data_IF_954852828812
#
_entry.id   IF_954852828812
#
_cell.length_a   1.000
_cell.length_b   1.000
_cell.length_c   1.000
_cell.angle_alpha   90.00
_cell.angle_beta   90.00
_cell.angle_gamma   90.00
#
_symmetry.space_group_name_H-M   'P 1'
#
loop_
_entity.id
_entity.type
_entity.pdbx_description
1 polymer ?
#
# COMPACT_ATOMS: atom_id res chain seq x y z
N UNK A 1 15.78 16.43 6.84
CA UNK A 1 15.98 15.53 6.12
C UNK A 1 15.53 14.65 5.45
N UNK A 2 14.27 13.85 5.80
CA UNK A 2 12.93 13.08 5.13
C UNK A 2 12.62 13.58 3.40
N UNK A 3 13.02 14.98 3.13
CA UNK A 3 12.68 15.44 1.94
C UNK A 3 13.16 15.33 0.45
N UNK A 4 14.50 14.77 0.79
CA UNK A 4 15.81 14.67 0.29
C UNK A 4 15.08 12.98 -0.67
N UNK A 5 15.37 12.26 0.19
CA UNK A 5 14.80 10.72 -0.47
C UNK A 5 13.92 10.58 -0.96
N UNK A 6 12.85 11.26 -0.92
CA UNK A 6 11.36 11.37 -1.08
C UNK A 6 11.51 11.66 -2.93
N UNK A 7 12.06 12.77 -3.33
CA UNK A 7 12.24 13.62 -4.20
C UNK A 7 13.29 12.93 -5.21
N UNK A 8 14.01 12.07 -4.70
CA UNK A 8 14.77 10.96 -5.19
C UNK A 8 14.15 10.11 -5.76
N UNK A 9 13.36 9.18 -5.07
CA UNK A 9 12.27 8.11 -5.19
C UNK A 9 11.01 8.75 -6.52
N UNK A 10 10.87 9.46 -6.35
CA UNK A 10 9.72 9.76 -7.50
C UNK A 10 10.34 9.93 -9.09
N UNK A 11 11.42 10.69 -8.86
CA UNK A 11 12.32 10.95 -10.36
C UNK A 11 12.59 9.61 -10.71
N UNK A 12 13.51 8.54 -9.43
CA UNK A 12 13.96 6.68 -10.07
C UNK A 12 12.43 6.26 -10.53
N UNK A 13 11.48 6.49 -10.35
CA UNK A 13 9.96 5.70 -10.72
C UNK A 13 9.66 6.84 -11.48
N UNK A 14 9.63 7.62 -11.96
CA UNK A 14 8.62 7.92 -13.14
C UNK A 14 8.22 7.48 -14.35
N UNK A 15 9.64 6.99 -15.06
CA UNK A 15 9.43 6.06 -16.40
C UNK A 15 9.30 4.52 -16.53
N UNK A 16 9.22 4.25 -14.88
CA UNK A 16 9.53 2.80 -14.97
C UNK A 16 8.23 2.19 -14.71
N UNK A 17 8.18 0.69 -15.62
CA UNK A 17 6.83 0.33 -15.27
C UNK A 17 7.27 -0.48 -13.74
N UNK A 18 6.85 0.12 -12.78
CA UNK A 18 7.74 -1.55 -11.27
C UNK A 18 6.06 -1.36 -10.36
N UNK A 19 5.82 -2.03 -9.85
CA UNK A 19 5.05 -2.39 -8.85
C UNK A 19 5.28 -1.94 -7.75
N UNK A 20 4.71 -1.12 -6.94
CA UNK A 20 4.85 -0.53 -5.53
C UNK A 20 4.05 -0.98 -4.43
N UNK A 21 4.41 -1.53 -3.68
CA UNK A 21 4.12 -1.77 -2.22
C UNK A 21 4.18 -0.68 -0.74
N UNK A 22 3.45 -0.22 -0.54
CA UNK A 22 3.58 0.46 0.52
C UNK A 22 2.94 -0.19 1.62
N UNK A 23 3.79 -0.61 2.61
CA UNK A 23 2.97 -0.92 3.74
C UNK A 23 2.53 -0.77 5.08
N UNK A 24 1.79 -0.80 5.84
CA UNK A 24 1.47 -0.76 6.78
C UNK A 24 1.28 1.52 6.95
N UNK A 25 0.54 2.14 5.97
CA UNK A 25 0.39 3.47 6.15
C UNK A 25 -0.87 3.98 7.09
N UNK A 26 -0.61 4.66 7.90
CA UNK A 26 -1.60 4.95 9.16
C UNK A 26 -1.71 6.86 8.50
N UNK A 27 -1.43 7.15 7.31
CA UNK A 27 -2.00 8.48 7.02
C UNK A 27 -2.09 8.46 5.53
N UNK A 28 -3.64 9.14 4.71
CA UNK A 28 -2.66 9.06 3.85
C UNK A 28 -2.04 10.55 2.86
N UNK A 29 -1.28 11.63 4.03
CA UNK A 29 -0.08 11.74 3.44
C UNK A 29 1.36 11.47 3.13
N UNK A 30 0.97 10.22 4.08
CA UNK A 30 2.33 9.39 3.37
C UNK A 30 2.21 8.93 2.13
N UNK A 31 1.31 8.35 1.80
CA UNK A 31 0.78 7.73 0.51
C UNK A 31 0.86 8.82 -0.69
N UNK A 32 -0.06 9.72 -0.24
CA UNK A 32 0.25 10.62 -1.59
C UNK A 32 1.87 11.25 -2.16
N UNK A 33 2.45 11.35 -0.54
CA UNK A 33 3.65 12.01 -1.28
C UNK A 33 4.55 10.78 -1.89
N UNK A 34 4.31 9.89 -1.94
CA UNK A 34 5.17 8.48 -2.87
C UNK A 34 4.55 8.40 -3.99
N UNK A 35 3.51 8.53 -4.21
CA UNK A 35 2.75 8.36 -5.52
C UNK A 35 3.33 8.97 -6.84
N UNK A 36 3.50 8.11 -7.95
CA UNK A 36 4.67 8.53 -9.17
C UNK A 36 3.45 9.68 -9.69
N UNK A 37 3.86 10.38 -10.75
CA UNK A 37 3.34 11.91 -11.01
C UNK A 37 2.57 10.36 -12.27
N UNK A 38 3.10 9.54 -12.89
CA UNK A 38 2.43 8.70 -14.12
C UNK A 38 1.46 7.89 -13.81
N UNK A 39 0.79 7.49 -14.44
CA UNK A 39 0.27 6.20 -14.43
C UNK A 39 1.07 4.61 -14.94
N UNK A 40 2.06 5.02 -14.83
CA UNK A 40 2.95 3.66 -15.25
C UNK A 40 3.04 2.62 -14.49
N UNK A 41 2.60 2.77 -13.16
CA UNK A 41 3.35 2.35 -11.98
C UNK A 41 1.60 1.69 -11.41
N UNK A 42 1.45 0.42 -10.81
CA UNK A 42 0.86 -0.03 -9.91
C UNK A 42 1.00 0.30 -8.65
N UNK A 43 0.68 0.96 -8.11
CA UNK A 43 0.46 0.94 -6.12
C UNK A 43 0.02 -0.01 -5.29
N UNK A 44 0.08 -0.54 -4.90
CA UNK A 44 -0.55 -1.18 -3.71
C UNK A 44 -0.38 -0.43 -2.44
N UNK A 45 -0.99 -0.74 -1.84
CA UNK A 45 -1.32 0.10 -0.09
C UNK A 45 -1.86 -0.92 0.60
N UNK A 46 -0.68 -1.39 2.10
CA UNK A 46 -1.91 -2.28 3.13
C UNK A 46 -1.82 -1.30 4.05
N UNK A 47 -3.15 -1.19 4.84
CA UNK A 47 -3.32 -0.01 5.81
C UNK A 47 -4.22 -0.72 6.78
N UNK A 48 -4.09 -0.10 8.01
CA UNK A 48 -5.22 -0.34 9.35
C UNK A 48 -6.75 0.53 8.97
N UNK A 49 -6.14 1.64 8.50
CA UNK A 49 -6.74 2.74 8.52
C UNK A 49 -7.49 2.64 7.19
N UNK A 50 -8.91 3.76 6.96
CA UNK A 50 -9.79 4.00 6.20
C UNK A 50 -9.05 4.44 5.06
N UNK A 51 -8.06 5.03 5.30
CA UNK A 51 -7.04 6.14 4.22
C UNK A 51 -8.50 6.50 3.28
N UNK A 52 -9.72 6.96 3.66
CA UNK A 52 -10.72 7.67 2.61
C UNK A 52 -9.98 8.41 1.75
N UNK A 53 -9.60 9.20 2.12
CA UNK A 53 -8.87 10.72 1.10
C UNK A 53 -8.05 9.78 -0.38
N UNK A 54 -7.56 8.61 -0.58
CA UNK A 54 -7.25 7.97 -1.25
C UNK A 54 -8.16 7.29 -2.59
N UNK A 55 -9.23 7.28 -2.12
CA UNK A 55 -10.07 6.55 -2.91
C UNK A 55 -11.14 8.17 -3.56
N UNK A 56 -11.57 9.16 -2.39
CA UNK A 56 -11.92 10.13 -3.03
C UNK A 56 -11.23 11.16 -3.84
N UNK A 57 -9.71 11.03 -4.26
CA UNK A 57 -8.88 12.12 -5.11
C UNK A 57 -8.48 11.48 -5.26
N UNK A 58 -7.60 10.04 -5.35
CA UNK A 58 -6.61 8.99 -6.33
C UNK A 58 -7.45 8.56 -6.48
N UNK A 59 -8.67 8.14 -6.69
CA UNK A 59 -9.41 7.19 -7.44
C UNK A 59 -9.09 5.52 -7.11
N UNK A 60 -8.04 5.50 -5.91
CA UNK A 60 -7.75 3.96 -5.27
C UNK A 60 -9.06 3.36 -4.82
N UNK A 61 -9.04 1.74 -5.13
CA UNK A 61 -10.06 0.66 -5.47
C UNK A 61 -9.94 0.22 -3.97
N UNK A 62 -10.47 0.32 -2.92
CA UNK A 62 -9.83 -0.01 -1.69
C UNK A 62 -10.69 -1.40 -1.97
N UNK A 63 -9.66 -2.59 -1.13
CA UNK A 63 -9.97 -3.88 -0.94
C UNK A 63 -10.71 -4.51 0.75
N UNK A 64 -11.44 -4.39 1.30
CA UNK A 64 -11.77 -5.10 2.54
C UNK A 64 -10.77 -6.60 2.60
N UNK A 65 -9.92 -6.88 3.55
CA UNK A 65 -10.19 -7.92 3.71
C UNK A 65 -10.50 -8.80 4.86
N UNK A 66 -11.68 -9.26 4.77
CA UNK A 66 -11.82 -10.36 5.86
C UNK A 66 -11.53 -11.04 6.63
N UNK A 67 -11.14 -11.20 8.20
CA UNK A 67 -10.76 -12.58 8.84
C UNK A 67 -10.76 -13.57 8.06
N UNK A 68 -9.54 -14.34 7.74
CA UNK A 68 -9.51 -15.86 7.59
C UNK A 68 -10.33 -16.68 8.39
N UNK A 69 -11.35 -17.23 7.35
CA UNK A 69 -12.46 -18.31 8.21
C UNK A 69 -11.86 -19.29 9.23
N UNK A 70 -12.71 -19.87 9.85
CA UNK A 70 -12.08 -20.47 11.26
C UNK A 70 -11.53 -21.74 10.75
N UNK A 71 -11.88 -22.26 9.80
CA UNK A 71 -11.41 -23.71 9.64
C UNK A 71 -9.62 -23.29 8.95
N UNK A 72 -9.64 -21.74 7.99
CA UNK A 72 -7.92 -21.85 7.63
C UNK A 72 -7.37 -21.25 8.72
N UNK A 73 -7.66 -20.76 9.68
CA UNK A 73 -6.97 -20.24 10.76
C UNK A 73 -6.66 -21.02 11.51
N UNK A 74 -7.36 -21.88 12.06
CA UNK A 74 -7.10 -23.17 13.07
C UNK A 74 -5.64 -24.22 12.20
N UNK A 75 -5.58 -24.50 10.81
CA UNK A 75 -5.15 -25.26 9.79
C UNK A 75 -3.83 -24.05 10.44
N UNK A 76 -3.39 -22.73 10.49
CA UNK A 76 -2.32 -22.35 9.94
C UNK A 76 -1.75 -22.35 11.61
N UNK A 77 -2.80 -22.22 12.39
CA UNK A 77 -2.37 -22.40 13.64
C UNK A 77 -1.53 -23.57 14.03
N UNK A 78 -1.81 -24.99 13.09
CA UNK A 78 -1.07 -26.28 13.70
C UNK A 78 0.13 -25.92 12.54
N UNK A 79 -0.39 -25.37 11.55
CA UNK A 79 0.95 -25.38 10.65
C UNK A 79 2.47 -24.98 11.39
N UNK A 80 2.16 -23.77 12.15
CA UNK A 80 2.81 -22.73 12.92
C UNK A 80 3.64 -23.36 14.22
N UNK A 81 2.51 -23.98 14.77
CA UNK A 81 3.02 -24.39 15.93
C UNK A 81 3.32 -26.17 16.11
N UNK A 82 2.79 -26.45 15.32
CA UNK A 82 3.32 -28.12 15.12
C UNK A 82 1.59 -28.87 15.61
#
# INVERSE_FOLDING_TARGET
MAGRCRARYRTEIADRRLPVLLDNASAVKQVRLLLPGTPSCVVVVTSRDSLAGLVAVHGAQRLNLKPLRKDVAIALLHTLIG
#
